data_IF_041975985219
#
_entry.id   IF_041975985219
#
_cell.length_a   1.000
_cell.length_b   1.000
_cell.length_c   1.000
_cell.angle_alpha   90.00
_cell.angle_beta   90.00
_cell.angle_gamma   90.00
#
_symmetry.space_group_name_H-M   'P 1'
#
loop_
_entity.id
_entity.type
_entity.pdbx_description
1 polymer ?
#
# COMPACT_ATOMS: atom_id res chain seq x y z
N UNK A 1 0.31 2.86 -26.09
CA UNK A 1 -0.12 3.03 -24.27
C UNK A 1 -0.92 4.33 -24.52
N UNK A 2 -1.68 4.85 -24.04
CA UNK A 2 -2.23 6.03 -23.61
C UNK A 2 -1.41 6.80 -23.03
N UNK A 3 -1.23 8.20 -23.33
CA UNK A 3 -0.39 9.39 -22.64
C UNK A 3 -1.31 9.83 -22.01
N UNK A 4 -0.41 9.99 -20.41
CA UNK A 4 -1.23 11.13 -19.36
C UNK A 4 0.01 12.35 -19.73
N UNK A 5 -1.07 13.11 -19.91
CA UNK A 5 -0.84 14.48 -20.16
C UNK A 5 -1.04 15.46 -18.58
N UNK A 6 -1.41 15.03 -17.91
CA UNK A 6 -1.85 16.02 -16.70
C UNK A 6 -2.13 14.67 -15.13
N UNK A 7 -2.15 15.31 -14.15
CA UNK A 7 -2.42 14.39 -12.90
C UNK A 7 -2.81 15.06 -12.06
N UNK A 8 -3.68 15.33 -10.89
CA UNK A 8 -4.06 15.83 -10.12
C UNK A 8 -4.62 14.34 -8.85
N UNK A 9 -4.04 14.29 -7.60
CA UNK A 9 -4.16 13.44 -6.56
C UNK A 9 -4.76 13.86 -5.18
N UNK A 10 -5.77 13.47 -4.93
CA UNK A 10 -6.47 14.45 -4.03
C UNK A 10 -6.70 13.30 -3.11
N UNK A 11 -6.94 13.82 -1.23
CA UNK A 11 -7.07 13.31 -0.84
C UNK A 11 -8.21 14.05 1.00
N UNK A 12 -8.84 13.60 1.16
CA UNK A 12 -9.51 13.92 2.37
C UNK A 12 -9.65 13.17 3.12
N UNK A 13 -8.97 13.68 4.32
CA UNK A 13 -9.32 13.35 5.92
C UNK A 13 -9.77 14.26 6.91
N UNK A 14 -11.10 13.44 7.39
CA UNK A 14 -12.17 14.28 8.51
C UNK A 14 -13.05 13.70 8.97
N UNK A 15 -12.73 13.61 10.48
CA UNK A 15 -13.44 12.52 11.17
C UNK A 15 -13.41 10.94 10.64
N UNK A 16 -14.40 10.07 10.32
CA UNK A 16 -14.49 9.21 9.46
C UNK A 16 -14.31 8.76 8.24
N UNK A 17 -14.19 9.80 7.21
CA UNK A 17 -14.18 10.19 5.83
C UNK A 17 -12.48 10.36 5.87
N UNK A 18 -12.09 9.13 5.11
CA UNK A 18 -10.88 9.00 4.81
C UNK A 18 -11.26 8.55 2.80
N UNK A 19 -11.27 9.80 2.12
CA UNK A 19 -11.13 8.99 0.96
C UNK A 19 -10.27 9.78 0.12
N UNK A 20 -10.00 9.18 -1.02
CA UNK A 20 -9.11 9.99 -2.42
C UNK A 20 -9.49 10.11 -3.67
N UNK A 21 -9.49 11.19 -4.52
CA UNK A 21 -9.59 11.24 -5.43
C UNK A 21 -8.50 11.33 -6.77
N UNK A 22 -8.36 10.51 -7.94
CA UNK A 22 -7.33 10.75 -8.80
C UNK A 22 -8.29 11.49 -9.60
N UNK A 23 -7.60 12.17 -10.81
CA UNK A 23 -7.87 12.82 -11.99
C UNK A 23 -6.68 12.73 -12.65
N UNK A 24 -7.10 12.57 -14.35
CA UNK A 24 -5.91 12.43 -15.17
C UNK A 24 -6.54 13.18 -16.48
N UNK A 25 -5.76 13.71 -17.54
CA UNK A 25 -5.90 13.72 -18.23
C UNK A 25 -5.63 13.02 -19.28
N UNK A 26 -5.63 11.85 -20.34
CA UNK A 26 -5.14 11.17 -20.92
C UNK A 26 -5.59 11.30 -22.76
N UNK A 27 -4.14 11.42 -23.03
CA UNK A 27 -4.47 10.90 -24.87
C UNK A 27 -4.51 9.88 -25.29
N UNK A 28 -6.02 9.70 -26.34
CA UNK A 28 -6.63 8.67 -26.14
C UNK A 28 -6.71 9.16 -28.07
N UNK A 29 -7.25 7.87 -28.86
CA UNK A 29 -7.82 8.00 -30.34
C UNK A 29 -8.62 8.45 -30.51
N UNK A 30 -8.50 9.98 -30.95
CA UNK A 30 -9.27 11.23 -31.32
C UNK A 30 -9.33 11.80 -30.36
N UNK A 31 -8.57 12.16 -29.75
CA UNK A 31 -8.29 13.61 -28.30
C UNK A 31 -7.92 13.26 -27.42
N UNK A 32 -8.44 13.83 -25.74
CA UNK A 32 -8.27 13.83 -24.93
C UNK A 32 -9.48 13.83 -24.01
N UNK A 33 -9.50 12.47 -23.05
CA UNK A 33 -10.25 12.50 -22.27
C UNK A 33 -10.08 12.54 -20.55
N UNK A 34 -10.83 13.30 -19.56
CA UNK A 34 -10.65 13.30 -18.38
C UNK A 34 -10.81 12.21 -17.58
N UNK A 35 -10.29 10.96 -16.94
CA UNK A 35 -10.86 10.12 -16.39
C UNK A 35 -10.58 9.98 -14.85
N UNK A 36 -11.41 9.39 -14.27
CA UNK A 36 -11.39 9.65 -12.52
C UNK A 36 -11.32 8.51 -11.85
N UNK A 37 -10.64 8.11 -11.00
CA UNK A 37 -10.46 6.65 -9.48
C UNK A 37 -10.84 7.73 -8.43
N UNK A 38 -12.21 7.26 -7.57
CA UNK A 38 -12.36 7.56 -6.37
C UNK A 38 -13.07 6.69 -5.61
N UNK A 39 -12.59 6.61 -4.47
CA UNK A 39 -13.37 6.46 -3.09
C UNK A 39 -12.34 6.09 -1.85
N UNK A 40 -13.06 5.26 -0.77
CA UNK A 40 -12.17 5.24 0.28
C UNK A 40 -10.40 5.36 0.15
N UNK A 41 -10.07 5.53 1.01
CA UNK A 41 -8.00 5.12 1.08
C UNK A 41 -7.90 4.17 1.41
N UNK A 42 -7.11 3.81 0.72
CA UNK A 42 -6.96 1.62 1.05
C UNK A 42 -8.12 1.08 0.29
N UNK A 43 -9.14 1.44 -0.01
CA UNK A 43 -10.33 0.68 -0.95
C UNK A 43 -10.42 0.35 -2.17
N UNK A 44 -11.68 -0.36 -2.71
CA UNK A 44 -11.18 -0.19 -4.13
C UNK A 44 -12.02 1.13 -4.52
N UNK A 45 -11.09 1.30 -5.70
CA UNK A 45 -11.28 2.72 -6.29
C UNK A 45 -12.70 2.38 -7.11
N UNK A 46 -13.68 3.23 -7.57
CA UNK A 46 -14.57 3.48 -8.54
C UNK A 46 -14.03 4.52 -9.80
N UNK A 47 -14.61 4.42 -10.87
CA UNK A 47 -13.59 5.12 -12.08
C UNK A 47 -14.45 5.41 -12.81
N UNK A 48 -14.27 6.36 -13.53
CA UNK A 48 -15.22 7.00 -14.85
C UNK A 48 -14.78 7.85 -15.48
N UNK A 49 -15.14 8.52 -16.41
CA UNK A 49 -15.01 9.74 -16.87
C UNK A 49 -15.64 10.94 -17.07
N UNK A 50 -15.00 11.81 -16.84
CA UNK A 50 -15.77 13.63 -17.14
C UNK A 50 -16.00 14.03 -18.22
N UNK A 51 -15.78 13.16 -19.35
CA UNK A 51 -15.53 13.31 -20.85
C UNK A 51 -17.04 12.34 -20.99
N UNK A 52 -17.97 12.37 -21.16
CA UNK A 52 -19.15 11.64 -21.20
C UNK A 52 -19.49 11.68 -23.11
N UNK A 53 -19.20 12.56 -23.49
CA UNK A 53 -19.41 12.84 -25.06
C UNK A 53 -18.51 12.51 -26.01
N UNK A 54 -16.99 11.93 -25.17
CA UNK A 54 -15.96 11.55 -25.79
C UNK A 54 -14.84 11.96 -25.72
N UNK A 55 -13.89 11.83 -26.37
CA UNK A 55 -12.46 12.87 -26.93
C UNK A 55 -12.92 14.18 -27.26
N UNK A 56 -12.34 15.00 -26.92
CA UNK A 56 -12.32 16.30 -27.23
C UNK A 56 -10.81 16.40 -27.19
N UNK A 57 -10.83 18.15 -26.99
CA UNK A 57 -9.82 18.93 -27.32
C UNK A 57 -8.66 19.27 -26.29
N UNK A 58 -7.32 19.23 -26.16
CA UNK A 58 -6.26 19.38 -25.13
C UNK A 58 -7.21 20.61 -24.01
N UNK A 59 -7.34 21.56 -24.53
CA UNK A 59 -7.73 22.87 -23.64
C UNK A 59 -9.16 22.65 -23.02
N UNK A 60 -10.39 21.73 -23.94
CA UNK A 60 -11.76 21.37 -23.01
C UNK A 60 -11.29 20.58 -22.15
N UNK A 61 -10.33 19.11 -22.47
CA UNK A 61 -9.78 18.47 -20.91
C UNK A 61 -9.22 19.26 -19.50
N UNK A 62 -8.42 20.16 -20.44
CA UNK A 62 -7.64 20.95 -19.26
C UNK A 62 -8.88 22.05 -18.66
N UNK A 63 -9.89 22.86 -19.22
CA UNK A 63 -10.74 23.17 -18.45
C UNK A 63 -11.73 22.12 -17.40
N UNK A 64 -12.06 21.14 -17.75
CA UNK A 64 -12.77 20.16 -17.37
C UNK A 64 -11.83 19.93 -16.33
N UNK A 65 -10.64 19.21 -16.24
CA UNK A 65 -9.70 18.83 -15.26
C UNK A 65 -9.50 20.01 -14.12
N UNK A 66 -9.64 21.28 -14.31
CA UNK A 66 -9.20 22.19 -13.27
C UNK A 66 -10.31 22.70 -12.92
N UNK A 67 -11.58 22.39 -13.56
CA UNK A 67 -13.00 22.41 -12.74
C UNK A 67 -13.29 21.60 -11.41
N UNK A 68 -12.68 20.13 -12.13
CA UNK A 68 -13.10 19.05 -10.95
C UNK A 68 -12.04 19.63 -9.97
N UNK A 69 -10.79 19.62 -10.16
CA UNK A 69 -9.77 19.97 -9.14
C UNK A 69 -10.78 21.35 -8.11
N UNK A 70 -10.54 22.77 -8.82
CA UNK A 70 -11.31 23.40 -8.07
C UNK A 70 -12.69 23.03 -6.96
N UNK A 71 -13.77 22.14 -7.92
CA UNK A 71 -14.51 21.96 -6.84
C UNK A 71 -14.31 21.03 -6.13
N UNK A 72 -13.28 20.03 -6.06
CA UNK A 72 -12.90 18.83 -4.62
C UNK A 72 -12.39 20.04 -3.41
N UNK A 73 -11.46 20.43 -3.94
CA UNK A 73 -10.62 21.36 -2.88
C UNK A 73 -11.67 22.15 -2.09
N UNK A 74 -13.08 22.81 -3.12
CA UNK A 74 -13.46 23.58 -2.42
C UNK A 74 -14.77 22.98 -1.74
N UNK A 75 -14.95 21.86 -1.49
CA UNK A 75 -16.15 21.02 -1.07
C UNK A 75 -15.75 21.15 0.18
N UNK A 76 -16.96 20.66 1.45
CA UNK A 76 -16.71 20.48 2.51
C UNK A 76 -17.42 19.18 3.23
N UNK A 77 -16.56 18.06 3.55
CA UNK A 77 -14.38 18.43 4.16
C UNK A 77 -14.17 18.61 2.56
N UNK A 78 -12.85 19.34 2.73
CA UNK A 78 -11.98 19.87 1.73
C UNK A 78 -11.68 18.35 1.20
N UNK A 79 -10.91 18.13 -0.31
CA UNK A 79 -9.64 17.56 -0.36
C UNK A 79 -8.45 18.52 -1.10
N UNK A 80 -7.47 17.76 -0.13
CA UNK A 80 -5.54 18.42 -0.34
C UNK A 80 -5.36 17.91 -1.18
N UNK A 81 -4.08 18.24 -2.12
CA UNK A 81 -3.47 18.22 -2.79
C UNK A 81 -2.84 16.80 -2.05
N UNK A 82 -2.45 15.59 -2.63
CA UNK A 82 -1.63 14.40 -1.76
C UNK A 82 -0.32 15.22 -1.73
N UNK A 83 0.71 14.97 -1.11
CA UNK A 83 2.08 15.28 -1.17
C UNK A 83 3.12 13.91 -1.46
N UNK A 84 3.01 14.89 -2.88
CA UNK A 84 4.10 13.66 -3.64
C UNK A 84 3.99 14.36 -5.17
N UNK A 85 4.65 15.04 -6.04
CA UNK A 85 4.75 15.44 -7.37
C UNK A 85 4.06 13.64 -8.43
N UNK A 86 2.84 13.90 -8.82
CA UNK A 86 1.86 13.29 -9.64
C UNK A 86 2.43 11.57 -9.62
N UNK A 87 2.43 11.26 -8.58
CA UNK A 87 2.31 9.71 -8.30
C UNK A 87 1.41 8.94 -9.71
N UNK A 88 2.38 8.44 -10.40
CA UNK A 88 1.96 7.75 -11.65
C UNK A 88 1.47 6.47 -10.54
N UNK A 89 -0.05 5.52 -10.90
CA UNK A 89 -0.01 4.47 -10.69
C UNK A 89 -0.06 3.47 -11.25
N UNK A 90 -0.19 1.95 -11.33
CA UNK A 90 -0.06 1.01 -12.68
C UNK A 90 -1.77 1.17 -13.21
N UNK A 91 -1.90 0.73 -14.42
CA UNK A 91 -2.98 0.59 -14.96
C UNK A 91 -3.86 -0.40 -14.70
N UNK A 92 -4.74 -0.89 -14.09
CA UNK A 92 -6.03 -1.69 -13.59
C UNK A 92 -6.94 -1.68 -15.11
N UNK A 93 -7.24 -2.77 -15.47
CA UNK A 93 -7.88 -2.95 -16.77
C UNK A 93 -9.25 -2.93 -15.73
N UNK A 94 -10.29 -3.48 -16.56
CA UNK A 94 -11.45 -3.45 -16.00
C UNK A 94 -11.79 -4.68 -15.47
N UNK A 95 -11.31 -5.36 -16.16
CA UNK A 95 -11.47 -6.95 -15.48
C UNK A 95 -10.31 -6.49 -14.35
N UNK A 96 -9.63 -6.47 -14.01
CA UNK A 96 -8.88 -6.63 -12.63
C UNK A 96 -9.28 -5.99 -11.93
N UNK A 97 -10.30 -4.96 -11.39
CA UNK A 97 -11.02 -4.62 -10.46
C UNK A 97 -11.32 -5.39 -9.78
N UNK A 98 -12.26 -6.34 -9.83
CA UNK A 98 -12.82 -7.49 -9.30
C UNK A 98 -11.98 -8.74 -9.08
N UNK A 99 -10.88 -8.88 -9.53
CA UNK A 99 -10.02 -10.02 -9.56
C UNK A 99 -9.81 -10.21 -7.88
N UNK A 100 -9.61 -11.20 -7.27
CA UNK A 100 -9.24 -11.51 -5.93
C UNK A 100 -7.74 -12.40 -6.59
N UNK A 101 -6.35 -12.21 -5.83
CA UNK A 101 -5.45 -12.29 -5.97
C UNK A 101 -5.25 -13.16 -5.22
N UNK A 102 -5.92 -13.79 -4.33
CA UNK A 102 -6.05 -15.10 -2.86
C UNK A 102 -5.04 -14.62 -2.20
N UNK A 103 -4.45 -13.46 -1.97
CA UNK A 103 -3.56 -13.14 -1.30
C UNK A 103 -4.05 -11.84 0.06
N UNK A 104 -4.32 -12.52 1.24
CA UNK A 104 -5.07 -11.78 2.29
C UNK A 104 -4.12 -11.37 3.13
N UNK A 105 -3.94 -10.15 4.02
CA UNK A 105 -2.86 -10.39 4.82
C UNK A 105 -3.26 -10.66 6.25
N UNK A 106 -2.76 -10.99 7.01
CA UNK A 106 -3.17 -11.30 8.13
C UNK A 106 -2.64 -10.41 8.93
N UNK A 107 -4.22 -10.13 9.67
CA UNK A 107 -4.85 -8.72 10.44
C UNK A 107 -4.27 -8.87 11.71
N UNK A 108 -3.49 -7.85 12.01
CA UNK A 108 -3.28 -7.42 13.78
C UNK A 108 -4.18 -7.69 14.39
N UNK A 109 -4.07 -8.48 16.40
CA UNK A 109 -4.60 -8.33 17.21
C UNK A 109 -4.39 -7.37 17.90
N UNK A 110 -5.19 -6.45 18.77
CA UNK A 110 -5.31 -6.38 20.13
C UNK A 110 -4.18 -6.61 21.27
N UNK A 111 -2.73 -5.87 21.86
CA UNK A 111 -2.56 -6.80 22.96
C UNK A 111 -3.20 -7.58 24.25
N UNK A 112 -3.63 -8.72 24.34
CA UNK A 112 -4.89 -8.89 25.17
C UNK A 112 -4.28 -8.37 26.64
N UNK A 113 -5.62 -8.20 27.50
CA UNK A 113 -5.24 -7.50 28.65
C UNK A 113 -4.53 -8.33 29.39
N UNK A 114 -4.44 -9.78 29.39
CA UNK A 114 -4.05 -10.20 30.13
C UNK A 114 -2.15 -10.60 30.00
N UNK A 115 -1.85 -9.89 28.81
CA UNK A 115 -0.24 -10.38 28.39
C UNK A 115 0.37 -8.74 28.92
N UNK A 116 1.33 -9.08 29.51
CA UNK A 116 2.29 -8.06 30.09
C UNK A 116 3.31 -7.15 29.13
N UNK A 117 2.93 -6.27 28.59
CA UNK A 117 3.81 -5.44 27.27
C UNK A 117 5.58 -5.32 28.01
N UNK A 118 5.30 -5.46 28.86
CA UNK A 118 6.85 -4.97 29.83
C UNK A 118 7.50 -6.62 29.17
N UNK A 119 7.03 -7.75 29.86
CA UNK A 119 7.54 -9.25 29.63
C UNK A 119 7.36 -9.86 28.37
N UNK A 120 6.88 -9.32 27.40
CA UNK A 120 7.11 -9.43 25.70
C UNK A 120 7.85 -8.61 25.34
N UNK A 121 8.24 -7.42 25.67
CA UNK A 121 9.48 -6.55 25.56
C UNK A 121 10.88 -6.82 25.83
N UNK A 122 10.52 -7.86 26.58
CA UNK A 122 12.19 -8.68 27.29
C UNK A 122 12.29 -9.93 27.00
N UNK A 123 11.27 -10.66 26.56
CA UNK A 123 11.56 -11.80 25.42
C UNK A 123 12.40 -11.80 24.56
N UNK A 124 12.93 -12.57 24.42
CA UNK A 124 14.12 -12.60 23.26
C UNK A 124 13.27 -13.50 21.74
N UNK A 125 12.36 -14.05 22.19
CA UNK A 125 11.21 -14.50 21.12
C UNK A 125 10.46 -13.54 19.64
N UNK A 126 10.23 -12.23 20.90
CA UNK A 126 9.30 -11.32 20.57
C UNK A 126 10.49 -9.69 19.82
N UNK A 127 10.17 -9.50 18.57
CA UNK A 127 10.68 -8.23 18.25
C UNK A 127 9.88 -7.32 18.14
N UNK A 128 10.23 -5.62 18.17
CA UNK A 128 9.18 -4.77 17.71
C UNK A 128 9.53 -4.37 16.70
N UNK A 129 8.46 -3.80 16.12
CA UNK A 129 8.52 -2.77 14.28
C UNK A 129 7.85 -1.74 15.23
N UNK A 130 7.77 -0.31 13.80
CA UNK A 130 7.10 0.90 14.14
C UNK A 130 5.81 0.22 13.21
N UNK A 131 4.29 0.67 13.57
CA UNK A 131 3.03 0.58 12.83
C UNK A 131 3.12 1.71 12.48
N UNK A 132 3.12 1.83 11.08
CA UNK A 132 2.93 2.86 10.01
C UNK A 132 1.50 3.06 10.02
N UNK A 133 1.33 4.66 9.76
CA UNK A 133 -0.13 5.06 9.39
C UNK A 133 -0.32 5.01 7.78
N UNK A 134 -0.80 4.02 7.24
CA UNK A 134 -0.58 3.97 5.44
C UNK A 134 -1.46 3.13 5.31
N UNK A 135 -1.33 2.91 3.87
CA UNK A 135 -2.31 1.86 3.23
C UNK A 135 -1.67 -0.07 3.14
N UNK A 136 -2.84 -0.74 4.19
CA UNK A 136 -1.89 -1.98 3.87
C UNK A 136 -1.91 -2.61 2.50
N UNK A 137 -0.91 -3.28 2.28
CA UNK A 137 -0.79 -3.49 0.91
C UNK A 137 -0.05 -5.07 0.41
N UNK A 138 -0.17 -5.74 0.13
CA UNK A 138 0.35 -6.96 -0.47
C UNK A 138 0.72 -6.48 -1.93
N UNK A 139 2.09 -7.32 -2.20
CA UNK A 139 3.10 -6.53 -3.48
C UNK A 139 3.65 -7.73 -4.16
N UNK A 140 3.09 -8.27 -4.93
CA UNK A 140 3.19 -9.28 -6.03
C UNK A 140 4.15 -8.96 -7.09
N UNK A 141 5.32 -9.64 -6.98
CA UNK A 141 6.32 -9.56 -8.74
C UNK A 141 6.19 -11.14 -8.95
N UNK A 142 5.66 -11.36 -10.07
CA UNK A 142 5.36 -12.94 -10.79
C UNK A 142 6.32 -13.02 -11.83
N UNK A 143 7.19 -12.13 -11.91
CA UNK A 143 8.42 -12.22 -13.25
C UNK A 143 9.19 -11.34 -13.34
N UNK A 144 10.18 -11.38 -13.78
CA UNK A 144 11.46 -9.82 -13.70
C UNK A 144 10.67 -8.69 -14.30
N UNK A 145 10.12 -9.44 -15.53
CA UNK A 145 9.87 -8.11 -16.35
C UNK A 145 8.79 -8.17 -16.32
N UNK A 146 7.67 -8.66 -15.46
CA UNK A 146 5.75 -8.50 -15.51
C UNK A 146 5.72 -7.23 -14.62
N UNK A 147 4.82 -6.86 -15.20
CA UNK A 147 3.93 -6.03 -13.85
C UNK A 147 3.64 -6.39 -12.49
N UNK A 148 4.07 -5.43 -11.40
CA UNK A 148 3.89 -5.80 -9.80
C UNK A 148 2.78 -5.68 -9.67
N UNK A 149 1.62 -6.58 -9.32
CA UNK A 149 0.81 -6.46 -8.55
C UNK A 149 0.08 -5.96 -6.86
N UNK A 150 -0.61 -5.43 -6.69
CA UNK A 150 -1.01 -4.83 -5.76
C UNK A 150 -1.85 -5.37 -5.22
N UNK A 151 -2.56 -5.90 -4.03
CA UNK A 151 -3.68 -6.40 -3.09
C UNK A 151 -4.14 -5.37 -1.78
N UNK A 152 -5.18 -5.55 -2.07
CA UNK A 152 -5.95 -4.83 -0.58
C UNK A 152 -5.76 -5.49 0.71
N UNK A 153 -6.47 -5.46 1.84
CA UNK A 153 -6.90 -5.98 2.56
C UNK A 153 -7.74 -6.84 2.03
N UNK A 154 -8.93 -7.09 0.94
CA UNK A 154 -10.14 -8.40 1.16
C UNK A 154 -9.07 -8.35 -0.32
N UNK A 155 -7.99 -8.82 -0.53
CA UNK A 155 -7.59 -9.65 -1.38
C UNK A 155 -7.96 -9.12 -2.95
N UNK A 156 -8.48 -8.03 -2.63
CA UNK A 156 -8.54 -7.22 -4.49
C UNK A 156 -7.45 -6.65 -5.01
N UNK A 157 -7.36 -7.21 -6.24
CA UNK A 157 -6.09 -6.32 -7.11
C UNK A 157 -6.40 -4.85 -7.08
N UNK A 158 -5.37 -4.09 -6.86
CA UNK A 158 -5.34 -2.91 -6.86
C UNK A 158 -3.89 -1.76 -7.21
N UNK A 159 -4.24 -0.85 -7.98
CA UNK A 159 -3.03 0.29 -8.76
C UNK A 159 -2.27 0.34 -7.12
N UNK A 160 -0.95 0.53 -7.61
CA UNK A 160 0.40 0.86 -6.77
C UNK A 160 0.96 2.50 -7.59
N UNK A 161 1.40 2.81 -6.82
CA UNK A 161 2.59 3.78 -7.30
C UNK A 161 3.86 3.18 -8.13
N UNK A 162 3.92 3.89 -9.26
CA UNK A 162 4.85 3.18 -10.24
C UNK A 162 6.33 3.29 -9.77
N UNK A 163 6.40 3.96 -9.11
CA UNK A 163 7.85 4.42 -8.12
C UNK A 163 8.31 2.77 -7.43
N UNK A 164 6.95 2.64 -6.71
CA UNK A 164 6.64 1.16 -6.09
C UNK A 164 6.94 -0.26 -6.86
N UNK A 165 6.33 0.12 -8.07
CA UNK A 165 6.08 -0.76 -8.90
C UNK A 165 7.78 -0.74 -9.70
N UNK A 166 8.47 0.20 -9.83
CA UNK A 166 9.76 -0.27 -10.60
C UNK A 166 10.63 -0.19 -9.25
N UNK A 167 10.48 -0.40 -8.31
CA UNK A 167 11.53 -0.62 -6.76
C UNK A 167 11.40 -1.96 -6.95
N UNK A 168 10.27 -2.54 -6.83
CA UNK A 168 10.60 -4.40 -6.78
C UNK A 168 11.19 -4.94 -8.13
N UNK A 169 11.10 -4.36 -9.33
CA UNK A 169 11.29 -4.88 -10.69
C UNK A 169 12.58 -5.74 -10.53
N UNK A 170 12.74 -6.89 -10.90
CA UNK A 170 14.46 -7.85 -10.81
C UNK A 170 14.35 -8.79 -9.54
N UNK A 171 13.05 -8.65 -8.97
CA UNK A 171 12.61 -9.64 -7.95
C UNK A 171 11.56 -10.12 -7.51
N UNK A 172 11.24 -11.49 -7.54
CA UNK A 172 10.22 -12.17 -8.24
C UNK A 172 9.91 -12.75 -6.67
N UNK A 173 9.04 -11.97 -5.83
CA UNK A 173 8.89 -12.08 -4.69
C UNK A 173 6.91 -11.71 -4.36
N UNK A 174 7.12 -12.05 -3.18
CA UNK A 174 5.77 -11.84 -2.70
C UNK A 174 6.04 -10.84 -1.41
N UNK A 175 5.51 -9.55 -1.42
CA UNK A 175 5.31 -9.16 0.05
C UNK A 175 4.26 -8.49 0.65
N UNK A 176 4.49 -8.29 2.53
CA UNK A 176 3.08 -7.84 2.60
C UNK A 176 4.05 -6.57 3.77
N UNK A 177 3.80 -5.90 3.41
CA UNK A 177 3.52 -4.18 3.66
C UNK A 177 3.03 -3.24 3.57
N UNK A 178 3.22 -2.10 4.06
CA UNK A 178 2.09 -0.58 4.32
C UNK A 178 2.55 0.32 2.77
N UNK A 179 2.08 1.27 2.18
CA UNK A 179 2.16 1.96 1.76
C UNK A 179 2.06 3.44 1.99
N UNK A 180 3.15 4.39 2.62
CA UNK A 180 3.21 5.81 3.14
C UNK A 180 3.66 6.29 2.00
N UNK A 181 2.31 7.32 1.21
CA UNK A 181 2.79 8.12 0.31
C UNK A 181 2.94 7.35 -1.00
N UNK A 182 4.33 7.36 -1.55
CA UNK A 182 5.09 6.86 -2.70
C UNK A 182 6.28 5.71 -1.96
N UNK A 183 6.00 5.26 -0.44
CA UNK A 183 6.56 4.32 -0.14
C UNK A 183 6.29 3.20 -0.07
N UNK A 184 6.86 2.06 -0.06
CA UNK A 184 6.62 0.80 0.71
C UNK A 184 6.97 0.01 2.00
N UNK A 185 7.05 -0.22 2.42
CA UNK A 185 7.56 -0.37 4.19
C UNK A 185 7.20 -2.09 4.32
N UNK A 186 8.00 -2.52 3.79
CA UNK A 186 8.10 -4.07 3.89
C UNK A 186 8.57 -4.58 5.10
N UNK A 187 7.58 -5.52 6.02
CA UNK A 187 7.76 -5.79 7.04
C UNK A 187 7.65 -7.55 6.97
N UNK A 188 7.08 -8.29 5.59
CA UNK A 188 7.01 -9.51 5.75
C UNK A 188 7.48 -9.81 4.27
N UNK A 189 8.12 -11.41 4.02
CA UNK A 189 8.19 -11.59 3.05
C UNK A 189 7.52 -13.03 3.04
N UNK A 190 6.69 -13.56 1.85
CA UNK A 190 5.31 -14.61 1.62
C UNK A 190 5.93 -15.69 0.67
N UNK A 191 6.57 -14.84 -0.58
CA UNK A 191 6.99 -16.18 -1.83
C UNK A 191 8.31 -15.33 -1.78
N UNK A 192 8.96 -16.16 -2.04
CA UNK A 192 10.39 -15.70 -2.64
C UNK A 192 10.69 -17.09 -4.31
N UNK A 193 10.98 -16.28 -5.52
CA UNK A 193 11.40 -17.42 -6.40
C UNK A 193 10.56 -18.26 -6.88
N UNK A 194 8.92 -18.31 -6.72
CA UNK A 194 7.99 -18.95 -6.68
C UNK A 194 7.75 -19.93 -5.21
N UNK A 195 8.93 -19.78 -4.63
CA UNK A 195 8.52 -20.84 -3.30
C UNK A 195 7.70 -19.74 -2.23
N UNK A 196 6.77 -20.77 -1.81
CA UNK A 196 5.68 -20.39 -0.68
C UNK A 196 6.85 -20.72 0.64
N UNK A 197 6.36 -19.39 1.70
CA UNK A 197 7.81 -19.06 2.66
C UNK A 197 6.48 -18.76 3.81
N UNK A 198 5.29 -18.90 3.76
CA UNK A 198 4.18 -18.68 4.52
C UNK A 198 4.25 -19.85 6.19
N UNK A 199 4.79 -20.81 5.36
CA UNK A 199 5.38 -22.38 6.33
C UNK A 199 6.05 -22.24 7.35
N UNK A 200 7.03 -21.29 7.02
CA UNK A 200 8.48 -20.71 7.94
C UNK A 200 7.97 -19.89 9.21
N UNK A 201 8.62 -19.80 9.75
CA UNK A 201 8.48 -19.06 11.25
C UNK A 201 9.16 -17.86 10.13
N UNK A 202 8.31 -16.69 11.53
CA UNK A 202 8.43 -15.25 10.68
C UNK A 202 10.08 -14.54 10.42
N UNK A 203 10.94 -15.09 11.76
CA UNK A 203 12.46 -14.91 11.78
C UNK A 203 12.93 -15.82 10.52
N UNK A 204 12.72 -16.59 10.34
CA UNK A 204 13.43 -16.86 8.83
C UNK A 204 13.18 -15.88 7.63
N UNK A 205 11.17 -15.70 7.34
CA UNK A 205 11.00 -15.06 6.15
C UNK A 205 11.69 -13.58 6.37
N UNK A 206 11.49 -12.88 8.02
CA UNK A 206 12.56 -11.91 7.67
C UNK A 206 14.11 -11.80 7.41
N UNK A 207 14.94 -12.72 7.97
CA UNK A 207 15.91 -12.77 7.79
C UNK A 207 16.30 -13.04 5.73
N UNK A 208 15.37 -13.66 4.99
CA UNK A 208 15.58 -13.67 3.39
C UNK A 208 15.07 -12.18 3.02
N UNK A 209 14.07 -11.36 3.99
CA UNK A 209 13.62 -10.35 3.32
C UNK A 209 14.65 -9.42 3.66
N UNK A 210 15.88 -9.66 4.50
CA UNK A 210 16.61 -8.62 4.60
C UNK A 210 18.03 -8.78 3.92
N UNK A 211 18.23 -10.27 3.49
CA UNK A 211 18.82 -10.39 2.16
C UNK A 211 18.67 -9.74 0.70
N UNK A 212 16.99 -10.22 0.69
CA UNK A 212 17.26 -9.39 -0.56
C UNK A 212 16.86 -7.54 -0.58
N UNK A 213 16.30 -7.50 0.13
CA UNK A 213 16.28 -5.88 0.74
C UNK A 213 17.09 -5.18 -0.61
N UNK A 214 18.66 -5.57 -0.61
CA UNK A 214 19.82 -4.89 -1.19
C UNK A 214 19.51 -4.61 -3.45
N UNK A 215 18.37 -5.29 -3.34
CA UNK A 215 17.91 -5.46 -5.11
C UNK A 215 16.44 -4.47 -4.63
N UNK A 216 16.07 -3.76 -4.27
CA UNK A 216 14.70 -3.49 -3.80
C UNK A 216 15.62 -1.65 -3.95
N UNK A 217 14.96 -1.33 -4.92
CA UNK A 217 14.32 0.69 -5.34
C UNK A 217 14.33 1.37 -4.24
N UNK A 218 14.42 2.25 -4.22
CA UNK A 218 14.66 3.21 -3.37
C UNK A 218 13.05 3.73 -2.58
N UNK A 219 12.21 3.16 -3.33
CA UNK A 219 10.63 3.17 -2.74
C UNK A 219 10.06 2.72 -2.29
N UNK A 220 11.34 1.42 -2.19
CA UNK A 220 10.46 -0.25 -0.85
C UNK A 220 11.80 -0.09 0.28
N UNK A 221 11.63 0.46 1.85
CA UNK A 221 12.06 -0.36 2.43
C UNK A 221 12.04 -0.98 3.58
N UNK A 222 12.53 -1.99 3.86
CA UNK A 222 12.42 -2.92 4.61
C UNK A 222 12.47 -2.64 6.14
N UNK A 223 11.37 -2.79 6.89
CA UNK A 223 10.70 -2.32 8.14
C UNK A 223 11.91 -3.03 9.42
N UNK A 224 12.44 -1.93 10.07
CA UNK A 224 13.53 -2.62 10.93
C UNK A 224 13.20 -3.34 12.14
N UNK A 225 13.53 -4.37 12.83
CA UNK A 225 13.31 -4.68 13.70
C UNK A 225 13.83 -4.88 15.13
N UNK A 226 13.45 -4.17 16.19
CA UNK A 226 13.80 -4.06 18.06
C UNK A 226 13.62 -5.05 18.14
N UNK A 227 15.21 -5.63 18.09
CA UNK A 227 15.76 -7.26 18.82
C UNK A 227 16.12 -6.68 20.34
N UNK A 228 16.66 -5.96 20.95
CA UNK A 228 17.11 -5.63 22.16
C UNK A 228 16.24 -5.08 23.09
N UNK A 229 15.93 -5.32 24.32
CA UNK A 229 15.02 -4.24 25.30
C UNK A 229 15.54 -3.00 25.04
N UNK A 230 16.76 -2.45 25.16
CA UNK A 230 16.70 -1.12 24.62
C UNK A 230 16.06 -0.27 23.40
N UNK A 231 16.33 -1.14 22.43
CA UNK A 231 16.03 -0.80 21.03
C UNK A 231 14.19 -1.00 21.22
N UNK A 232 13.77 -1.88 21.43
CA UNK A 232 11.70 -1.90 21.80
C UNK A 232 11.58 -0.96 22.26
N UNK A 233 12.18 -0.40 24.23
CA UNK A 233 11.71 0.56 24.68
C UNK A 233 11.93 1.77 23.67
N UNK A 234 13.23 1.91 22.99
CA UNK A 234 13.29 3.60 22.42
C UNK A 234 12.38 3.44 21.13
N UNK A 235 12.36 2.31 20.50
CA UNK A 235 11.33 2.27 20.12
C UNK A 235 9.80 2.79 19.73
N UNK A 236 9.61 2.12 21.24
CA UNK A 236 8.06 2.48 21.69
C UNK A 236 7.84 3.81 22.55
N UNK A 237 9.06 4.64 22.99
CA UNK A 237 8.96 5.85 23.71
C UNK A 237 9.36 6.86 22.07
N UNK A 238 9.84 6.93 21.33
CA UNK A 238 9.89 7.53 20.01
C UNK A 238 8.58 7.44 19.85
N UNK A 239 7.48 6.20 19.42
CA UNK A 239 6.38 6.53 19.13
C UNK A 239 5.33 7.11 19.61
N UNK A 240 5.21 6.65 21.10
CA UNK A 240 4.62 7.48 22.05
C UNK A 240 4.87 9.33 21.75
N UNK A 241 6.46 9.74 22.27
CA UNK A 241 6.83 10.58 21.61
C UNK A 241 5.99 11.96 20.37
N UNK A 242 6.36 11.29 19.23
CA UNK A 242 6.15 11.57 18.26
C UNK A 242 5.09 11.70 17.53
N UNK A 243 4.01 10.99 18.51
CA UNK A 243 2.43 10.31 18.12
C UNK A 243 2.01 9.84 16.62
N UNK A 244 3.23 8.94 16.85
CA UNK A 244 2.61 8.22 15.64
C UNK A 244 1.83 6.91 16.16
N UNK A 245 1.68 6.12 15.08
CA UNK A 245 0.46 5.05 15.35
C UNK A 245 0.63 3.90 16.19
N UNK A 246 1.75 3.61 16.67
CA UNK A 246 2.29 2.77 17.59
C UNK A 246 3.16 1.81 17.69
N UNK A 247 3.35 0.66 18.03
CA UNK A 247 4.07 -0.59 17.42
C UNK A 247 3.23 -1.73 17.00
N UNK A 248 4.58 -2.62 16.73
CA UNK A 248 3.43 -3.93 16.17
C UNK A 248 4.65 -5.07 17.09
N UNK A 249 4.23 -5.66 17.83
CA UNK A 249 5.10 -6.93 18.38
C UNK A 249 5.29 -8.14 17.54
N UNK A 250 6.24 -9.26 17.32
CA UNK A 250 5.81 -9.93 16.00
C UNK A 250 6.76 -11.01 16.95
N UNK A 251 6.08 -12.04 16.81
CA UNK A 251 7.08 -13.30 17.78
C UNK A 251 7.89 -14.10 16.34
N UNK A 252 8.73 -14.23 16.66
CA UNK A 252 9.76 -14.62 16.00
C UNK A 252 9.37 -16.18 15.37
N UNK A 253 8.92 -16.99 16.04
CA UNK A 253 8.39 -18.07 15.32
C UNK A 253 6.77 -18.47 15.32
N UNK A 254 6.48 -17.41 14.78
CA UNK A 254 5.25 -17.58 14.29
C UNK A 254 5.16 -17.58 12.72
N UNK A 255 4.15 -18.80 12.62
CA UNK A 255 3.90 -19.29 11.29
C UNK A 255 2.94 -18.38 10.59
N UNK A 256 2.73 -17.99 9.24
CA UNK A 256 1.69 -17.37 9.05
C UNK A 256 0.66 -18.60 7.97
N UNK A 257 -0.45 -18.03 8.55
CA UNK A 257 -1.89 -19.42 8.12
C UNK A 257 -1.71 -19.32 6.80
N UNK A 258 -2.01 -20.45 5.97
CA UNK A 258 -2.43 -19.98 4.75
C UNK A 258 -4.12 -20.21 4.54
N UNK A 259 -4.74 -19.68 4.18
CA UNK A 259 -6.24 -19.01 4.32
C UNK A 259 -6.49 -19.79 3.53
N UNK A 260 -7.45 -21.12 4.52
CA UNK A 260 -8.19 -21.83 3.85
C UNK A 260 -9.40 -21.72 4.57
N UNK A 261 -9.47 -21.68 5.98
CA UNK A 261 -10.13 -21.70 6.80
C UNK A 261 -10.65 -20.23 8.23
N UNK A 262 -11.80 -19.86 7.59
CA UNK A 262 -12.34 -18.76 8.75
C UNK A 262 -11.67 -18.96 9.89
N UNK A 263 -11.42 -18.43 11.12
CA UNK A 263 -11.01 -18.58 12.28
C UNK A 263 -12.23 -19.28 13.24
N UNK A 264 -12.73 -19.84 14.03
CA UNK A 264 -13.17 -19.89 14.67
C UNK A 264 -13.56 -18.48 15.01
N UNK A 265 -15.49 -18.74 15.41
CA UNK A 265 -15.95 -17.42 15.45
C UNK A 265 -15.84 -17.47 17.63
#
# INVERSE_FOLDING_TARGET
MNNIIDRADLACKSGSKDAVYHLQIVEVEGGFVVNYQNGRAGGTLASGSKSPKGPGTLELARKTFDKVVKEKMSASPAYQPMPGEGSQFTQLSAEMKERSTGLLPQLLNDLPATMNLEELMRDSNFVVQQKFDGERRMLKQESITGQAIGSNRRGLEVAIPLEIAASIRGVVCTLDGEIVGTHFHAFDLLELDGKDLRGLAYGMRKDQLNRIAPHFGRHITVVKDALTMPQKLALWRGARRLKQEGIVLKDLNALRHKWSESPPR
#
